data_IF_491714035224
#
_entry.id   IF_491714035224
#
_cell.length_a   1.000
_cell.length_b   1.000
_cell.length_c   1.000
_cell.angle_alpha   90.00
_cell.angle_beta   90.00
_cell.angle_gamma   90.00
#
_symmetry.space_group_name_H-M   'P 1'
#
loop_
_entity.id
_entity.type
_entity.pdbx_description
1 polymer ?
#
# COMPACT_ATOMS: atom_id res chain seq x y z
N UNK A 1 5.64 -27.48 -37.94
CA UNK A 1 4.44 -26.78 -37.68
C UNK A 1 4.82 -25.50 -37.70
N UNK A 2 3.78 -24.79 -38.35
CA UNK A 2 3.86 -23.25 -38.41
C UNK A 2 3.41 -22.73 -37.17
N UNK A 3 4.00 -21.83 -36.10
CA UNK A 3 3.51 -21.67 -35.19
C UNK A 3 2.15 -20.92 -35.42
N UNK A 4 1.08 -21.08 -34.63
CA UNK A 4 -0.35 -21.06 -34.62
C UNK A 4 0.00 -19.08 -34.36
N UNK A 5 -0.84 -18.57 -34.95
CA UNK A 5 -0.18 -16.85 -35.16
C UNK A 5 -1.15 -16.52 -33.81
N UNK A 6 -2.42 -17.37 -33.17
CA UNK A 6 -2.60 -16.50 -31.83
C UNK A 6 -1.42 -16.86 -30.47
N UNK A 7 -0.32 -17.31 -30.57
CA UNK A 7 0.29 -17.81 -30.17
C UNK A 7 1.85 -16.50 -29.77
N UNK A 8 1.27 -15.82 -31.14
CA UNK A 8 2.79 -14.88 -31.38
C UNK A 8 1.51 -13.61 -30.90
N UNK A 9 0.55 -13.33 -30.63
CA UNK A 9 -0.19 -12.24 -30.07
C UNK A 9 -0.37 -12.09 -28.84
N UNK A 10 0.31 -13.00 -27.69
CA UNK A 10 0.09 -13.59 -26.66
C UNK A 10 0.96 -12.48 -25.48
N UNK A 11 0.62 -11.48 -24.62
CA UNK A 11 1.21 -10.59 -24.10
C UNK A 11 2.38 -11.44 -23.35
N UNK A 12 3.34 -11.13 -23.17
CA UNK A 12 4.68 -11.46 -22.37
C UNK A 12 5.06 -10.87 -21.16
N UNK A 13 4.45 -10.96 -19.82
CA UNK A 13 4.92 -10.24 -18.70
C UNK A 13 5.20 -11.19 -17.69
N UNK A 14 5.83 -10.14 -16.72
CA UNK A 14 6.34 -10.97 -15.60
C UNK A 14 5.36 -10.45 -14.74
N UNK A 15 4.76 -11.30 -14.15
CA UNK A 15 3.37 -11.27 -12.83
C UNK A 15 4.22 -10.56 -11.80
N UNK A 16 3.49 -9.90 -10.88
CA UNK A 16 3.84 -9.65 -9.49
C UNK A 16 3.75 -11.33 -8.74
N UNK A 17 4.47 -11.32 -7.72
CA UNK A 17 4.54 -12.32 -6.81
C UNK A 17 4.00 -12.05 -5.35
N UNK A 18 3.43 -12.95 -5.09
CA UNK A 18 2.65 -12.77 -4.04
C UNK A 18 3.55 -13.00 -2.51
N UNK A 19 3.58 -12.27 -1.63
CA UNK A 19 3.79 -13.47 -0.53
C UNK A 19 3.58 -14.47 -0.07
N UNK A 20 4.46 -15.33 0.41
CA UNK A 20 3.91 -16.55 0.50
C UNK A 20 2.61 -16.71 1.37
N UNK A 21 2.23 -17.82 1.09
CA UNK A 21 0.03 -17.90 2.06
C UNK A 21 0.57 -19.04 2.65
N UNK A 22 0.45 -19.28 3.97
CA UNK A 22 0.69 -20.59 4.77
C UNK A 22 -0.61 -21.37 4.82
N UNK A 23 -0.60 -22.43 4.72
CA UNK A 23 -2.65 -22.84 4.79
C UNK A 23 -2.71 -23.56 6.05
N UNK A 24 -1.77 -23.41 7.46
CA UNK A 24 -1.49 -23.50 8.85
C UNK A 24 -2.35 -22.82 9.41
N UNK A 25 -3.02 -23.18 10.27
CA UNK A 25 -3.73 -22.20 10.96
C UNK A 25 -3.09 -22.06 12.43
N UNK A 26 -1.84 -22.53 13.06
CA UNK A 26 -1.15 -22.55 13.98
C UNK A 26 0.05 -21.75 13.35
N UNK A 27 0.18 -20.85 13.10
CA UNK A 27 1.32 -20.13 12.20
C UNK A 27 1.53 -18.46 12.69
N UNK A 28 2.15 -18.03 12.83
CA UNK A 28 2.52 -16.30 13.06
C UNK A 28 2.65 -15.66 11.99
N UNK A 29 1.55 -15.08 11.17
CA UNK A 29 1.68 -14.48 9.92
C UNK A 29 2.30 -13.04 9.72
N UNK A 30 3.59 -12.84 9.61
CA UNK A 30 4.07 -11.60 9.64
C UNK A 30 4.56 -11.51 8.42
N UNK A 31 4.01 -11.78 7.42
CA UNK A 31 4.94 -11.46 5.89
C UNK A 31 3.74 -10.48 5.24
N UNK A 32 2.68 -9.68 5.28
CA UNK A 32 2.37 -9.05 4.16
C UNK A 32 0.98 -8.21 4.77
N UNK A 33 1.75 -7.93 5.63
CA UNK A 33 1.80 -6.02 6.27
C UNK A 33 -0.06 -6.16 6.33
N UNK A 34 -0.26 -7.32 7.06
CA UNK A 34 -1.96 -7.37 7.20
C UNK A 34 -2.09 -6.62 9.26
N UNK A 35 -3.23 -6.26 9.42
CA UNK A 35 -3.03 -5.83 10.55
C UNK A 35 -3.35 -6.92 11.41
N UNK A 36 -3.23 -7.29 12.71
CA UNK A 36 -3.27 -7.74 13.52
C UNK A 36 -4.52 -8.19 14.44
N UNK A 37 -5.18 -7.11 14.38
CA UNK A 37 -6.57 -6.83 14.82
C UNK A 37 -7.52 -6.99 13.98
N UNK A 38 -8.99 -7.38 14.29
CA UNK A 38 -9.78 -7.28 13.50
C UNK A 38 -10.68 -5.95 13.09
N UNK A 39 -11.35 -5.47 12.15
CA UNK A 39 -12.19 -4.44 11.92
C UNK A 39 -13.10 -4.18 12.62
N UNK A 40 -13.47 -2.98 12.64
CA UNK A 40 -14.31 -2.17 13.48
C UNK A 40 -15.80 -3.49 14.16
N UNK A 41 -16.40 -3.62 15.20
CA UNK A 41 -17.45 -4.55 15.62
C UNK A 41 -18.76 -3.66 14.54
N UNK A 42 -18.29 -2.29 14.20
CA UNK A 42 -19.88 -1.71 13.56
C UNK A 42 -19.64 -2.81 11.62
N UNK A 43 -18.70 -3.06 11.23
CA UNK A 43 -18.07 -3.79 10.15
C UNK A 43 -19.15 -5.23 10.88
N UNK A 44 -18.43 -6.05 11.49
CA UNK A 44 -19.79 -7.53 12.22
C UNK A 44 -20.79 -7.10 12.20
N UNK A 45 -21.24 -6.42 12.32
CA UNK A 45 -23.54 -5.72 12.65
C UNK A 45 -23.75 -5.58 11.52
N UNK A 46 -23.02 -5.14 9.75
CA UNK A 46 -23.24 -5.05 8.87
C UNK A 46 -23.32 -6.69 8.07
N UNK A 47 -22.30 -7.42 8.33
CA UNK A 47 -22.37 -8.78 7.99
C UNK A 47 -23.25 -9.83 8.58
N UNK A 48 -23.56 -9.16 9.70
CA UNK A 48 -24.59 -10.18 10.61
C UNK A 48 -25.89 -9.76 10.03
N UNK A 49 -26.26 -8.34 9.38
CA UNK A 49 -27.61 -8.63 8.73
C UNK A 49 -27.65 -8.70 7.17
N UNK A 50 -26.37 -9.48 6.90
CA UNK A 50 -26.54 -9.89 5.31
C UNK A 50 -27.70 -10.60 4.32
N UNK A 51 -27.81 -10.30 3.76
CA UNK A 51 -29.04 -11.71 3.51
C UNK A 51 -28.71 -12.33 1.94
N UNK A 52 -28.81 -13.45 1.79
CA UNK A 52 -28.35 -14.05 0.53
C UNK A 52 -29.04 -13.35 -0.66
N UNK A 53 -30.21 -12.81 -0.37
CA UNK A 53 -31.38 -12.06 -1.91
C UNK A 53 -30.88 -10.98 -2.16
N UNK A 54 -29.87 -10.14 -1.20
CA UNK A 54 -29.38 -9.18 -1.22
C UNK A 54 -28.58 -9.34 -2.83
N UNK A 55 -27.83 -9.96 -2.54
CA UNK A 55 -26.60 -10.30 -3.67
C UNK A 55 -27.31 -9.95 -4.88
N UNK A 56 -28.31 -10.65 -5.21
CA UNK A 56 -29.05 -10.63 -6.58
C UNK A 56 -28.41 -9.50 -7.17
N UNK A 57 -28.54 -8.50 -6.66
CA UNK A 57 -28.54 -6.86 -7.80
C UNK A 57 -27.64 -6.13 -7.51
N UNK A 58 -27.09 -5.80 -8.87
CA UNK A 58 -25.76 -4.64 -8.81
C UNK A 58 -25.88 -3.97 -7.30
N UNK A 59 -24.27 -3.57 -7.11
CA UNK A 59 -24.26 -2.42 -6.22
C UNK A 59 -24.18 -0.91 -6.62
N UNK A 60 -23.84 -0.09 -5.67
CA UNK A 60 -23.55 1.31 -6.59
C UNK A 60 -22.27 1.12 -7.79
N UNK A 61 -23.03 1.62 -8.73
CA UNK A 61 -21.60 1.36 -9.44
C UNK A 61 -20.50 2.66 -9.45
N UNK A 62 -20.63 3.47 -8.41
CA UNK A 62 -19.88 4.57 -7.90
C UNK A 62 -19.43 4.84 -6.88
N UNK A 63 -19.84 3.56 -6.02
CA UNK A 63 -19.72 3.27 -4.45
C UNK A 63 -19.89 4.29 -3.70
N UNK A 64 -21.04 5.31 -4.07
CA UNK A 64 -21.48 6.83 -3.76
C UNK A 64 -21.61 6.88 -2.19
N UNK A 65 -22.50 6.14 -1.91
CA UNK A 65 -22.39 6.02 -0.17
C UNK A 65 -21.14 5.90 1.01
N UNK A 66 -20.04 5.69 0.17
CA UNK A 66 -18.77 5.06 0.38
C UNK A 66 -17.96 6.40 0.37
N UNK A 67 -17.88 6.70 -1.05
CA UNK A 67 -17.09 7.98 -1.35
C UNK A 67 -17.63 9.21 -0.25
N UNK A 68 -19.14 9.12 -0.32
CA UNK A 68 -19.73 10.49 0.71
C UNK A 68 -18.97 10.08 1.82
N UNK A 69 -19.02 8.80 2.58
CA UNK A 69 -18.48 8.83 3.87
C UNK A 69 -16.96 9.53 4.06
N UNK A 70 -16.04 9.18 2.79
CA UNK A 70 -14.72 9.44 2.89
C UNK A 70 -14.28 10.65 2.30
N UNK A 71 -15.19 11.39 1.77
CA UNK A 71 -15.42 12.83 1.67
C UNK A 71 -15.34 13.69 3.01
N UNK A 72 -16.23 13.18 3.67
CA UNK A 72 -16.63 13.91 4.67
C UNK A 72 -15.69 13.72 6.20
N UNK A 73 -14.98 12.38 5.87
CA UNK A 73 -13.48 12.40 6.90
C UNK A 73 -12.75 12.94 6.31
N UNK A 74 -12.55 12.92 4.69
CA UNK A 74 -11.43 13.85 4.35
C UNK A 74 -11.91 15.47 4.09
N UNK A 75 -12.50 15.95 4.60
CA UNK A 75 -13.08 17.47 4.53
C UNK A 75 -12.78 17.67 3.06
N UNK A 76 -13.68 17.31 2.28
CA UNK A 76 -13.41 16.99 0.75
C UNK A 76 -14.56 17.03 0.17
N UNK A 77 -15.10 17.24 -1.38
CA UNK A 77 -16.11 17.17 -2.18
C UNK A 77 -16.24 15.54 -2.37
N UNK A 78 -17.39 14.94 -2.70
CA UNK A 78 -17.56 13.45 -3.16
C UNK A 78 -17.11 13.63 -4.77
N UNK A 79 -16.79 14.78 -5.81
CA UNK A 79 -16.24 14.73 -6.59
C UNK A 79 -14.77 14.66 -6.51
N UNK A 80 -14.40 14.27 -5.10
CA UNK A 80 -12.55 14.04 -4.52
C UNK A 80 -12.07 13.06 -4.17
N UNK A 81 -13.16 12.24 -4.41
CA UNK A 81 -12.82 10.95 -4.22
C UNK A 81 -13.44 9.99 -5.12
N UNK A 82 -12.57 9.04 -5.05
CA UNK A 82 -12.27 7.63 -5.80
C UNK A 82 -12.45 6.22 -5.35
N UNK A 83 -13.27 5.56 -5.13
CA UNK A 83 -13.21 4.07 -4.79
C UNK A 83 -12.97 3.13 -5.86
N UNK A 84 -12.37 1.73 -5.40
CA UNK A 84 -12.00 0.76 -6.39
C UNK A 84 -12.26 -0.55 -5.63
N UNK A 85 -11.25 -1.75 -6.63
CA UNK A 85 -11.61 -3.12 -5.75
C UNK A 85 -9.90 -3.41 -4.93
N UNK A 86 -9.68 -2.63 -4.07
CA UNK A 86 -8.39 -2.28 -3.66
C UNK A 86 -7.48 -1.43 -4.06
N UNK A 87 -6.16 -0.70 -3.51
CA UNK A 87 -5.33 0.22 -4.20
C UNK A 87 -4.94 -0.13 -5.32
N UNK A 88 -4.68 -1.60 -5.76
CA UNK A 88 -4.00 -2.10 -6.89
C UNK A 88 -5.04 -1.50 -8.17
N UNK A 89 -6.65 -1.57 -8.44
CA UNK A 89 -7.21 -1.40 -9.20
C UNK A 89 -7.36 -0.06 -9.51
N UNK A 90 -7.38 0.76 -7.93
CA UNK A 90 -7.40 2.28 -8.27
C UNK A 90 -5.90 2.76 -8.87
N UNK A 91 -4.93 2.28 -8.78
CA UNK A 91 -3.28 3.13 -9.44
C UNK A 91 -3.65 2.14 -10.62
N UNK A 92 -3.80 0.98 -10.66
CA UNK A 92 -4.20 0.49 -12.57
C UNK A 92 -4.65 1.27 -13.36
N UNK A 93 -5.95 1.63 -12.58
CA UNK A 93 -6.75 3.19 -13.43
C UNK A 93 -5.86 4.11 -13.77
N UNK A 94 -5.74 4.96 -12.28
CA UNK A 94 -4.95 5.79 -12.46
C UNK A 94 -3.54 5.89 -13.49
N UNK A 95 -2.89 4.52 -13.27
CA UNK A 95 -2.21 4.01 -15.06
C UNK A 95 -2.61 4.55 -16.33
N UNK A 96 -3.74 3.93 -16.39
CA UNK A 96 -4.13 3.69 -17.69
C UNK A 96 -4.89 5.36 -18.37
N UNK A 97 -5.54 5.90 -16.83
CA UNK A 97 -5.99 7.32 -17.02
C UNK A 97 -5.09 8.44 -17.35
N UNK A 98 -3.94 8.01 -16.57
CA UNK A 98 -2.95 9.42 -16.96
C UNK A 98 -1.72 9.19 -17.72
N UNK A 99 -1.24 7.90 -17.96
CA UNK A 99 -0.03 7.65 -18.51
C UNK A 99 0.13 7.11 -19.30
N UNK A 100 -0.39 8.12 -20.88
CA UNK A 100 -0.41 7.51 -21.94
C UNK A 100 0.49 8.63 -22.89
N UNK A 101 1.27 8.79 -22.75
CA UNK A 101 2.19 9.30 -23.44
C UNK A 101 3.51 8.85 -23.65
N UNK A 102 4.68 9.03 -24.50
CA UNK A 102 5.66 8.50 -24.85
C UNK A 102 6.98 8.61 -23.66
N UNK A 103 7.07 9.69 -22.99
CA UNK A 103 7.45 10.47 -21.94
C UNK A 103 7.19 9.38 -20.59
N UNK A 104 8.79 9.02 -20.56
CA UNK A 104 8.57 7.90 -19.04
C UNK A 104 8.24 8.32 -17.66
N UNK A 105 7.51 7.58 -17.08
CA UNK A 105 7.37 7.42 -15.73
C UNK A 105 8.17 7.51 -15.02
N UNK A 106 8.41 7.91 -13.48
CA UNK A 106 9.31 8.01 -12.77
C UNK A 106 9.28 7.71 -11.43
N UNK A 107 10.10 6.60 -10.83
CA UNK A 107 9.61 6.19 -9.49
C UNK A 107 10.69 5.61 -8.80
N UNK A 108 11.02 5.45 -7.75
CA UNK A 108 12.30 4.66 -6.89
C UNK A 108 12.17 3.60 -7.31
N UNK A 109 14.00 2.98 -7.08
CA UNK A 109 14.20 1.85 -7.48
C UNK A 109 13.55 0.60 -6.58
N UNK A 110 13.84 1.12 -5.13
CA UNK A 110 13.46 -0.01 -4.12
C UNK A 110 11.96 0.86 -3.74
N UNK A 111 10.59 0.40 -4.24
CA UNK A 111 9.44 0.13 -3.49
C UNK A 111 8.57 -0.22 -3.94
N UNK A 112 7.56 -0.26 -4.45
CA UNK A 112 6.30 -1.53 -4.52
C UNK A 112 6.03 -2.32 -5.51
N UNK A 113 6.69 -3.02 -5.78
CA UNK A 113 6.80 -3.87 -6.49
C UNK A 113 5.87 -4.04 -7.92
N UNK A 114 5.12 -3.46 -7.92
CA UNK A 114 3.72 -3.69 -8.84
C UNK A 114 4.03 -2.36 -10.01
N UNK A 115 4.61 -1.27 -9.63
CA UNK A 115 4.85 0.10 -10.48
C UNK A 115 5.19 -0.40 -11.82
N UNK A 116 6.46 -1.52 -12.07
CA UNK A 116 7.10 -2.02 -13.28
C UNK A 116 5.70 -3.21 -13.36
N UNK A 117 4.92 -3.39 -12.89
CA UNK A 117 4.44 -4.54 -13.73
C UNK A 117 3.34 -3.85 -14.39
N UNK A 118 2.37 -3.31 -13.88
CA UNK A 118 1.97 -2.31 -14.44
C UNK A 118 2.53 -1.44 -15.89
N UNK A 119 3.31 -0.72 -15.69
CA UNK A 119 4.36 -0.29 -16.85
C UNK A 119 4.31 -1.59 -18.37
N UNK A 120 4.80 -2.57 -17.79
CA UNK A 120 4.82 -4.01 -18.56
C UNK A 120 3.54 -4.06 -19.46
N UNK A 121 2.37 -3.92 -18.69
CA UNK A 121 0.93 -4.69 -18.82
C UNK A 121 0.96 -3.60 -20.21
N UNK A 122 0.80 -2.30 -19.48
CA UNK A 122 0.34 -0.93 -20.29
C UNK A 122 1.13 -0.25 -21.26
N UNK A 123 2.27 -1.55 -21.61
CA UNK A 123 3.53 -0.65 -22.33
C UNK A 123 3.81 0.92 -21.73
N UNK A 124 4.25 1.37 -20.65
CA UNK A 124 4.48 2.73 -20.30
C UNK A 124 5.71 2.39 -19.99
N UNK A 125 6.15 3.60 -21.06
CA UNK A 125 8.00 4.17 -20.44
C UNK A 125 8.19 4.61 -19.30
N UNK A 126 9.27 3.50 -19.00
CA UNK A 126 9.11 4.30 -17.36
C UNK A 126 10.74 3.96 -17.25
N UNK A 127 11.19 4.84 -15.89
CA UNK A 127 12.85 4.94 -15.44
C UNK A 127 12.82 5.21 -13.98
N UNK A 128 13.43 4.43 -13.14
CA UNK A 128 13.85 4.03 -11.85
C UNK A 128 14.80 5.21 -11.61
N UNK A 129 14.80 6.16 -10.57
CA UNK A 129 15.78 6.79 -9.76
C UNK A 129 15.92 5.83 -8.40
N UNK A 130 17.38 6.16 -7.90
CA UNK A 130 17.68 5.59 -7.14
C UNK A 130 17.25 5.82 -5.54
N UNK A 131 17.53 5.15 -4.42
CA UNK A 131 16.97 5.38 -2.69
C UNK A 131 18.72 5.84 -2.58
N UNK A 132 18.65 7.09 -1.83
CA UNK A 132 20.24 6.81 -0.93
C UNK A 132 20.63 5.80 -0.08
N UNK A 133 22.11 5.68 0.45
CA UNK A 133 22.58 4.66 1.33
C UNK A 133 22.14 4.29 2.55
N UNK A 134 20.59 5.30 2.98
CA UNK A 134 19.54 5.01 4.10
C UNK A 134 18.47 4.67 3.92
N UNK A 135 18.23 4.42 2.30
CA UNK A 135 16.90 4.42 1.66
C UNK A 135 15.69 5.23 1.61
N UNK A 136 16.16 6.46 1.59
CA UNK A 136 15.41 7.81 1.46
C UNK A 136 15.53 8.14 0.21
N UNK A 137 14.32 9.25 -0.61
CA UNK A 137 14.03 9.46 -1.77
C UNK A 137 14.29 10.49 -1.91
N UNK A 138 15.26 11.49 -2.20
CA UNK A 138 15.51 12.66 -3.23
C UNK A 138 14.65 13.07 -4.12
N UNK A 139 14.47 14.45 -3.35
CA UNK A 139 13.42 15.10 -4.10
C UNK A 139 13.71 15.49 -5.79
N UNK A 140 15.44 15.79 -6.18
CA UNK A 140 15.78 15.95 -6.84
C UNK A 140 15.95 15.57 -8.08
N UNK A 141 15.69 13.56 -8.15
CA UNK A 141 15.72 12.55 -8.42
C UNK A 141 14.67 12.56 -9.34
N UNK A 142 13.49 12.88 -8.53
CA UNK A 142 12.18 12.72 -9.53
C UNK A 142 11.81 14.09 -10.46
N UNK A 143 12.45 14.91 -10.00
CA UNK A 143 12.52 16.24 -11.08
C UNK A 143 12.56 15.86 -12.81
N UNK A 144 11.72 16.48 -13.18
CA UNK A 144 12.03 16.33 -14.90
C UNK A 144 10.99 17.15 -15.64
N UNK A 145 11.14 18.00 -16.60
CA UNK A 145 10.39 18.52 -18.08
C UNK A 145 10.09 17.24 -18.63
N UNK A 146 11.20 16.20 -18.60
CA UNK A 146 10.31 14.79 -19.72
C UNK A 146 9.85 14.23 -19.11
N UNK A 147 9.21 14.14 -17.52
CA UNK A 147 8.49 13.35 -17.06
C UNK A 147 6.74 13.27 -17.10
N UNK A 148 6.37 11.80 -17.73
CA UNK A 148 5.17 11.26 -18.52
C UNK A 148 4.62 11.48 -16.78
N UNK A 149 4.93 10.92 -15.94
CA UNK A 149 4.80 11.03 -14.49
C UNK A 149 5.05 10.97 -13.29
N UNK A 150 5.04 11.04 -12.35
CA UNK A 150 5.92 10.61 -10.96
C UNK A 150 4.94 9.75 -10.15
N UNK A 151 5.58 8.30 -9.48
CA UNK A 151 4.81 7.47 -8.70
C UNK A 151 5.47 7.12 -7.43
N UNK A 152 5.12 7.17 -6.19
CA UNK A 152 6.39 6.94 -4.76
C UNK A 152 5.22 6.27 -4.12
N UNK A 153 5.71 5.65 -3.03
CA UNK A 153 4.72 5.26 -1.95
C UNK A 153 5.59 5.78 -0.63
N UNK A 154 4.57 6.38 -0.17
CA UNK A 154 5.01 7.35 0.95
C UNK A 154 3.72 7.77 2.31
N UNK A 155 4.14 6.51 3.19
CA UNK A 155 5.62 5.65 3.17
C UNK A 155 5.73 4.51 2.80
N UNK A 156 7.14 4.24 2.32
CA UNK A 156 7.43 3.54 1.25
C UNK A 156 7.94 2.38 1.95
N UNK A 157 6.82 1.24 1.17
CA UNK A 157 7.41 -0.27 1.59
C UNK A 157 8.40 -0.80 0.26
N UNK A 158 9.64 -1.76 0.50
CA UNK A 158 9.57 -2.11 1.91
C UNK A 158 10.69 -1.60 2.86
N UNK A 159 11.10 -0.06 2.46
CA UNK A 159 11.90 0.30 3.38
C UNK A 159 11.41 1.52 4.60
N UNK A 160 10.07 1.05 4.83
CA UNK A 160 9.29 1.67 6.16
C UNK A 160 9.60 3.39 6.51
N UNK A 161 10.11 4.07 5.75
CA UNK A 161 10.46 5.64 5.64
C UNK A 161 8.93 6.12 5.08
N UNK A 162 9.34 7.49 5.46
CA UNK A 162 8.45 8.09 4.45
C UNK A 162 9.36 9.70 4.65
N UNK A 163 8.73 10.36 3.64
CA UNK A 163 9.43 11.85 3.24
C UNK A 163 7.93 12.54 3.95
N UNK A 164 8.23 13.77 4.28
CA UNK A 164 7.75 14.84 4.94
C UNK A 164 6.49 15.34 3.52
N UNK A 165 5.69 16.34 3.93
CA UNK A 165 5.02 17.29 3.05
C UNK A 165 5.45 18.05 2.07
N UNK A 166 6.52 18.63 3.02
CA UNK A 166 7.60 19.97 2.40
C UNK A 166 8.21 19.06 1.00
N UNK A 167 8.19 17.48 1.28
CA UNK A 167 9.22 16.89 0.26
C UNK A 167 8.23 16.76 -0.96
N UNK A 168 6.88 16.45 -0.67
CA UNK A 168 5.88 15.84 -1.51
C UNK A 168 5.60 17.36 -2.39
N UNK A 169 5.60 18.51 -1.28
CA UNK A 169 5.00 19.99 -1.92
C UNK A 169 6.81 19.91 -3.09
N UNK A 170 7.48 19.84 -2.84
CA UNK A 170 9.06 20.48 -3.79
C UNK A 170 8.90 19.51 -4.91
N UNK A 171 8.12 18.29 -5.15
CA UNK A 171 8.23 17.32 -5.86
C UNK A 171 6.96 17.69 -6.81
N UNK A 172 5.96 18.44 -6.66
CA UNK A 172 4.84 18.40 -7.13
C UNK A 172 5.56 19.77 -8.08
N UNK A 173 5.85 20.66 -7.33
CA UNK A 173 6.48 22.41 -7.76
C UNK A 173 7.43 21.89 -8.95
N UNK A 174 8.30 20.95 -8.75
CA UNK A 174 8.79 20.72 -10.40
C UNK A 174 8.34 19.64 -11.36
N UNK A 175 7.35 19.20 -11.23
CA UNK A 175 6.63 18.75 -11.88
C UNK A 175 4.65 18.78 -12.67
N UNK A 176 5.20 19.96 -12.52
CA UNK A 176 3.56 20.68 -13.24
C UNK A 176 3.16 20.55 -14.64
N UNK A 177 3.53 19.39 -15.25
CA UNK A 177 3.40 19.72 -16.48
C UNK A 177 2.57 17.65 -16.48
N UNK A 178 3.03 16.96 -15.35
CA UNK A 178 2.63 15.71 -15.47
C UNK A 178 1.79 15.28 -13.87
N UNK A 179 0.83 14.27 -14.05
CA UNK A 179 0.36 13.58 -12.28
C UNK A 179 1.16 13.00 -11.57
N UNK A 180 1.27 13.27 -10.32
CA UNK A 180 2.25 13.20 -9.28
C UNK A 180 1.38 12.07 -8.73
N UNK A 181 1.54 10.92 -8.85
CA UNK A 181 0.55 9.84 -7.81
C UNK A 181 1.52 9.44 -6.26
N UNK A 182 1.49 9.57 -5.46
CA UNK A 182 1.90 9.37 -3.97
C UNK A 182 0.69 8.32 -3.18
N UNK A 183 1.21 7.15 -3.53
CA UNK A 183 1.03 5.97 -2.68
C UNK A 183 0.73 6.00 -1.33
N UNK A 184 -0.14 6.37 -0.43
CA UNK A 184 -0.31 6.59 1.55
C UNK A 184 -0.62 5.53 2.01
N UNK A 185 -0.86 4.27 1.15
CA UNK A 185 -0.99 3.09 2.01
C UNK A 185 -1.09 2.71 3.28
N UNK A 186 0.06 3.14 3.60
CA UNK A 186 0.62 3.14 5.63
C UNK A 186 0.54 4.66 5.99
N UNK A 187 0.27 5.50 5.94
CA UNK A 187 -0.08 6.88 6.16
C UNK A 187 -0.72 7.20 7.50
N UNK A 188 -1.73 6.26 7.45
CA UNK A 188 -2.43 6.46 9.47
C UNK A 188 -1.65 5.89 10.28
N UNK A 189 -0.34 4.84 10.02
CA UNK A 189 0.53 4.49 10.76
C UNK A 189 1.97 5.46 10.94
N UNK A 190 2.13 6.62 10.42
CA UNK A 190 2.75 7.42 10.32
C UNK A 190 2.74 8.82 11.20
N UNK A 191 4.02 9.68 11.65
CA UNK A 191 4.13 10.66 12.43
C UNK A 191 3.23 12.12 11.83
N UNK A 192 3.16 12.82 12.48
CA UNK A 192 2.24 14.18 11.77
C UNK A 192 3.29 14.43 11.12
N UNK A 193 2.73 15.65 10.03
CA UNK A 193 3.18 16.01 8.78
C UNK A 193 3.83 15.14 7.43
N UNK A 194 3.39 14.03 7.57
CA UNK A 194 3.83 13.44 6.62
C UNK A 194 2.09 13.09 5.37
N UNK A 195 1.25 12.87 6.14
CA UNK A 195 -0.37 12.75 5.24
C UNK A 195 -0.38 14.10 4.47
N UNK A 196 -0.48 13.83 2.99
CA UNK A 196 -0.59 14.87 1.71
C UNK A 196 -1.99 15.43 1.60
N UNK A 197 -3.08 14.99 2.29
CA UNK A 197 -4.21 15.03 1.65
C UNK A 197 -4.49 16.46 1.89
N UNK A 198 -3.86 17.21 2.81
CA UNK A 198 -4.26 18.76 3.12
C UNK A 198 -3.98 19.48 1.26
N UNK A 199 -2.43 18.75 0.84
CA UNK A 199 -2.54 19.24 -0.78
C UNK A 199 -3.09 19.10 -2.02
N UNK A 200 -4.19 18.78 -1.58
CA UNK A 200 -5.08 18.07 -2.89
C UNK A 200 -6.37 19.47 -3.29
N UNK A 201 -5.94 20.52 -2.53
CA UNK A 201 -6.73 21.86 -2.80
C UNK A 201 -5.77 23.04 -2.76
N UNK A 202 -4.26 22.59 -3.33
CA UNK A 202 -3.29 23.41 -3.79
C UNK A 202 -3.30 23.12 -5.08
N UNK A 203 -2.99 21.26 -5.70
CA UNK A 203 -2.28 20.95 -6.43
C UNK A 203 -3.73 20.83 -7.55
N UNK A 204 -3.19 20.73 -8.83
CA UNK A 204 -4.22 19.89 -9.49
C UNK A 204 -3.55 18.96 -10.13
N UNK A 205 -2.48 18.68 -9.95
CA UNK A 205 -2.06 17.68 -10.87
C UNK A 205 -1.14 16.35 -9.40
N UNK A 206 -2.13 16.27 -8.01
CA UNK A 206 -1.93 15.63 -7.40
C UNK A 206 -2.71 14.53 -7.15
N UNK A 207 -2.54 13.14 -7.27
CA UNK A 207 -3.50 12.26 -6.97
C UNK A 207 -2.84 11.06 -5.26
N UNK A 208 -3.38 11.11 -4.54
CA UNK A 208 -3.30 10.17 -3.65
C UNK A 208 -3.84 8.84 -3.57
N UNK A 209 -2.95 7.92 -3.46
CA UNK A 209 -4.21 6.47 -3.22
C UNK A 209 -3.77 5.74 -1.71
N UNK A 210 -4.95 5.40 -1.49
CA UNK A 210 -5.43 4.38 -0.61
C UNK A 210 -5.70 3.34 -0.48
N UNK A 211 -5.62 3.25 0.99
CA UNK A 211 -6.58 1.07 1.50
C UNK A 211 -7.07 0.92 2.49
N UNK A 212 -8.19 0.43 2.68
CA UNK A 212 -8.70 -0.60 3.70
C UNK A 212 -7.94 -1.59 4.12
N UNK A 213 -7.06 -2.14 3.65
CA UNK A 213 -6.36 -3.67 3.41
C UNK A 213 -5.43 -3.80 4.65
N UNK A 214 -5.00 -2.32 5.11
CA UNK A 214 -3.80 -2.24 6.61
C UNK A 214 -4.49 -1.59 7.74
N UNK A 215 -4.75 -0.07 7.57
CA UNK A 215 -4.54 0.30 8.99
C UNK A 215 -6.58 -0.22 9.62
N UNK A 216 -7.45 -0.26 8.38
CA UNK A 216 -8.64 -0.87 8.61
C UNK A 216 -9.00 -2.32 8.78
N UNK A 217 -7.78 -2.98 9.02
CA UNK A 217 -8.18 -4.66 9.13
C UNK A 217 -8.79 -5.21 7.72
N UNK A 218 -9.08 -4.57 6.60
CA UNK A 218 -10.72 -5.16 5.53
C UNK A 218 -9.34 -5.54 4.05
N UNK A 219 -8.47 -5.92 4.34
CA UNK A 219 -7.53 -6.64 3.63
C UNK A 219 -8.51 -7.42 2.69
N UNK A 220 -9.07 -8.59 3.03
CA UNK A 220 -10.52 -9.14 2.52
C UNK A 220 -11.47 -8.69 2.07
N UNK A 221 -12.03 -7.79 2.07
CA UNK A 221 -12.84 -6.47 1.71
C UNK A 221 -12.61 -6.48 0.48
N UNK A 222 -11.45 -6.08 -0.35
CA UNK A 222 -10.56 -5.61 -1.23
C UNK A 222 -11.28 -3.98 -1.62
N UNK A 223 -11.08 -3.32 -0.31
CA UNK A 223 -11.39 -1.43 -0.95
C UNK A 223 -9.82 -0.50 -0.94
N UNK A 224 -10.17 -0.33 -1.93
CA UNK A 224 -9.13 1.37 -2.10
C UNK A 224 -9.49 2.62 -2.68
N UNK A 225 -9.24 3.01 -2.02
CA UNK A 225 -9.60 4.46 -2.50
C UNK A 225 -8.39 5.82 -3.17
N UNK A 226 -8.75 6.81 -3.87
CA UNK A 226 -8.06 7.86 -4.18
C UNK A 226 -8.69 9.23 -4.02
N UNK A 227 -7.80 10.02 -3.71
CA UNK A 227 -7.92 11.47 -3.36
C UNK A 227 -7.19 12.21 -4.75
N UNK A 228 -8.20 13.02 -4.76
CA UNK A 228 -7.52 14.26 -6.06
C UNK A 228 -8.32 15.77 -6.41
N UNK A 229 -7.58 16.76 -7.27
CA UNK A 229 -8.72 17.36 -7.39
C UNK A 229 -10.58 16.40 -8.29
N UNK A 230 -11.12 17.20 -8.82
CA UNK A 230 -12.69 16.60 -9.31
C UNK A 230 -12.12 16.38 -10.88
N UNK A 231 -11.28 16.86 -11.63
CA UNK A 231 -11.01 16.35 -13.40
C UNK A 231 -10.54 15.42 -12.70
N UNK A 232 -9.69 15.09 -12.19
CA UNK A 232 -8.81 13.83 -11.86
C UNK A 232 -9.75 12.92 -11.84
N UNK A 233 -10.24 12.58 -10.85
CA UNK A 233 -11.35 11.90 -10.33
C UNK A 233 -12.17 11.39 -11.54
N UNK A 234 -13.08 12.92 -12.33
CA UNK A 234 -13.42 12.50 -13.36
C UNK A 234 -13.41 11.83 -14.37
N UNK A 235 -12.26 11.46 -14.71
CA UNK A 235 -11.54 10.89 -15.87
C UNK A 235 -11.45 9.45 -15.21
N UNK A 236 -10.67 9.46 -13.74
CA UNK A 236 -10.67 7.92 -13.38
C UNK A 236 -12.19 7.08 -13.38
N UNK A 237 -13.28 7.89 -12.94
CA UNK A 237 -14.26 7.52 -13.12
C UNK A 237 -14.89 6.82 -14.56
N UNK A 238 -14.61 7.72 -15.63
CA UNK A 238 -14.42 7.55 -17.21
C UNK A 238 -13.92 6.28 -17.61
N UNK A 239 -12.62 5.81 -17.13
CA UNK A 239 -11.73 5.12 -17.51
C UNK A 239 -12.29 3.74 -16.36
N UNK A 240 -12.62 3.56 -15.44
CA UNK A 240 -13.40 2.74 -14.57
C UNK A 240 -14.34 2.22 -15.52
N UNK A 241 -15.59 3.16 -15.80
CA UNK A 241 -16.76 3.03 -16.38
C UNK A 241 -16.45 1.79 -17.89
N UNK A 242 -15.48 2.54 -19.00
CA UNK A 242 -14.94 1.63 -19.52
C UNK A 242 -14.39 0.23 -19.61
N UNK A 243 -14.20 -0.22 -18.49
CA UNK A 243 -13.61 -1.77 -18.67
C UNK A 243 -14.66 -2.33 -17.32
N UNK A 244 -14.84 -1.99 -16.00
CA UNK A 244 -15.42 -2.75 -14.85
C UNK A 244 -16.58 -1.60 -14.24
N UNK A 245 -17.51 -1.91 -14.96
CA UNK A 245 -18.59 -0.68 -14.02
C UNK A 245 -18.75 -0.70 -12.68
N UNK A 246 -18.87 -1.56 -12.10
CA UNK A 246 -19.27 -2.37 -10.81
C UNK A 246 -17.75 -2.81 -9.88
N UNK A 247 -16.59 -2.70 -9.66
CA UNK A 247 -15.39 -2.84 -9.31
C UNK A 247 -16.06 -3.31 -7.80
N UNK A 248 -16.29 -2.65 -6.67
CA UNK A 248 -16.62 -2.85 -5.43
C UNK A 248 -17.88 -3.35 -5.42
N UNK A 249 -18.36 -4.61 -4.44
CA UNK A 249 -19.24 -5.18 -4.01
C UNK A 249 -20.19 -4.42 -3.20
N UNK A 250 -21.40 -4.96 -2.60
CA UNK A 250 -22.19 -4.27 -2.08
C UNK A 250 -21.70 -4.38 -0.63
N UNK A 251 -21.13 -5.53 -0.27
CA UNK A 251 -20.63 -5.91 1.61
C UNK A 251 -19.11 -4.78 1.43
N UNK A 252 -18.40 -4.48 0.59
CA UNK A 252 -17.47 -3.60 1.08
C UNK A 252 -17.90 -2.63 1.02
N UNK A 253 -19.02 -1.83 0.14
CA UNK A 253 -19.37 -0.51 0.29
C UNK A 253 -19.87 -0.58 1.75
N UNK A 254 -20.84 -1.45 2.14
CA UNK A 254 -22.04 -1.19 3.51
C UNK A 254 -20.67 -1.32 4.43
N UNK A 255 -19.35 -2.38 5.07
CA UNK A 255 -18.72 -2.56 5.88
C UNK A 255 -17.98 -1.65 5.24
N UNK A 256 -16.96 -1.15 4.36
CA UNK A 256 -16.47 0.34 4.32
C UNK A 256 -16.71 1.39 5.12
N UNK A 257 -18.15 1.86 4.68
CA UNK A 257 -18.65 3.05 5.17
C UNK A 257 -19.10 2.81 6.81
N UNK A 258 -19.05 1.55 7.36
CA UNK A 258 -19.29 1.15 9.14
C UNK A 258 -17.79 1.51 9.56
N UNK A 259 -17.04 0.85 9.00
CA UNK A 259 -15.61 0.97 9.57
C UNK A 259 -15.24 2.54 9.38
N UNK A 260 -15.10 3.48 8.31
CA UNK A 260 -15.43 4.83 8.08
C UNK A 260 -15.80 5.33 9.78
N UNK A 261 -16.86 5.15 9.96
CA UNK A 261 -17.90 6.20 10.93
C UNK A 261 -17.74 5.46 12.21
N UNK A 262 -16.82 4.61 12.19
CA UNK A 262 -15.91 4.08 13.32
C UNK A 262 -15.12 4.23 13.88
N UNK A 263 -14.49 5.94 13.98
CA UNK A 263 -13.07 6.03 14.15
C UNK A 263 -12.86 6.10 15.66
N UNK A 264 -13.50 6.04 16.40
CA UNK A 264 -12.72 5.84 17.89
C UNK A 264 -12.17 4.52 17.86
N UNK A 265 -12.25 3.45 17.57
CA UNK A 265 -11.91 2.26 17.11
C UNK A 265 -10.77 2.18 16.14
N UNK A 266 -10.71 2.62 15.52
CA UNK A 266 -9.93 2.79 14.52
C UNK A 266 -8.45 3.69 15.12
N UNK A 267 -8.85 4.79 16.08
CA UNK A 267 -7.60 5.68 16.18
C UNK A 267 -7.22 4.22 18.01
N UNK A 268 -7.77 3.88 18.70
CA UNK A 268 -7.63 2.82 19.34
C UNK A 268 -6.71 1.53 18.71
N UNK A 269 -6.86 1.01 17.52
CA UNK A 269 -6.42 -0.01 16.96
C UNK A 269 -4.94 0.65 16.94
N UNK A 270 -4.90 1.73 16.14
CA UNK A 270 -3.30 2.29 15.33
C UNK A 270 -2.53 2.34 16.80
N UNK A 271 -3.10 3.02 17.29
CA UNK A 271 -2.20 3.00 18.98
C UNK A 271 -1.75 1.58 19.31
N UNK A 272 -2.30 0.67 19.54
CA UNK A 272 -2.12 -0.47 19.63
C UNK A 272 -0.86 -0.70 18.73
N UNK A 273 -0.92 -0.88 17.01
CA UNK A 273 0.08 -1.23 16.11
C UNK A 273 1.41 -0.34 16.47
N UNK A 274 0.79 1.24 16.12
CA UNK A 274 2.15 1.86 16.60
C UNK A 274 2.67 1.79 17.45
N UNK A 275 2.02 1.61 19.30
CA UNK A 275 3.05 0.99 20.61
C UNK A 275 3.51 -0.07 20.32
N UNK A 276 3.30 -0.95 19.82
CA UNK A 276 3.44 -2.52 19.64
C UNK A 276 4.93 -2.58 18.18
N UNK A 277 5.34 -2.03 17.50
CA UNK A 277 5.94 -1.36 16.38
C UNK A 277 7.48 -0.50 17.24
N UNK A 278 7.32 0.30 18.49
CA UNK A 278 8.14 1.01 19.32
C UNK A 278 8.42 0.08 19.87
N UNK A 279 7.96 -0.62 20.66
CA UNK A 279 8.46 -1.37 21.85
C UNK A 279 9.26 -2.56 21.20
N UNK A 280 9.04 -3.31 19.62
CA UNK A 280 9.86 -4.42 18.90
C UNK A 280 10.58 -3.45 18.35
N UNK A 281 10.61 -2.32 17.67
CA UNK A 281 12.08 -1.82 17.16
C UNK A 281 13.01 -1.59 18.24
N UNK A 282 12.66 -1.22 19.38
CA UNK A 282 13.42 -0.81 20.15
C UNK A 282 14.40 -2.22 20.84
N UNK A 283 13.35 -3.56 21.12
CA UNK A 283 14.17 -4.69 21.63
C UNK A 283 15.13 -5.56 20.48
N UNK A 284 14.42 -5.33 18.98
CA UNK A 284 15.61 -5.89 18.41
C UNK A 284 16.70 -4.72 18.41
N UNK A 285 16.82 -3.19 18.64
CA UNK A 285 18.10 -2.96 18.52
C UNK A 285 18.79 -2.95 19.70
N UNK A 286 17.99 -3.50 20.96
CA UNK A 286 19.14 -4.05 22.37
C UNK A 286 19.47 -5.75 21.66
N UNK A 287 18.63 -6.31 20.71
CA UNK A 287 19.48 -7.56 20.20
C UNK A 287 20.47 -7.21 18.99
N UNK A 288 21.02 -6.32 18.81
CA UNK A 288 21.81 -5.59 17.36
C UNK A 288 21.75 -5.64 16.20
N UNK A 289 20.25 -5.38 16.25
CA UNK A 289 19.93 -5.08 14.87
C UNK A 289 19.83 -3.19 14.62
N UNK A 290 20.02 -2.84 13.44
CA UNK A 290 19.67 -1.96 12.43
C UNK A 290 18.12 -1.71 12.27
N UNK A 291 17.63 -1.17 12.93
CA UNK A 291 15.60 -0.91 12.54
C UNK A 291 16.05 0.66 12.54
N UNK A 292 15.51 1.07 10.97
CA UNK A 292 15.07 2.82 10.60
C UNK A 292 13.83 2.85 11.85
N UNK A 293 13.79 3.98 11.62
CA UNK A 293 12.22 4.55 12.48
C UNK A 293 11.23 3.97 11.23
N UNK A 294 10.60 3.63 11.79
CA UNK A 294 9.19 2.75 10.69
C UNK A 294 8.18 4.14 10.81
N UNK A 295 7.67 4.31 9.60
CA UNK A 295 6.14 5.05 9.59
C UNK A 295 5.27 3.96 8.98
N UNK A 296 5.66 2.98 9.10
CA UNK A 296 4.69 1.75 8.82
C UNK A 296 3.74 0.79 9.70
N UNK A 297 3.42 -0.14 9.43
CA UNK A 297 2.81 -1.40 10.42
C UNK A 297 3.49 -2.13 10.00
N UNK A 298 5.35 -2.25 9.69
CA UNK A 298 5.79 -3.20 9.53
C UNK A 298 7.50 -2.65 9.64
N UNK A 299 7.91 -3.04 10.23
CA UNK A 299 10.12 -2.97 10.41
C UNK A 299 10.47 -3.27 9.10
N UNK A 300 11.73 -3.04 8.70
CA UNK A 300 12.77 -3.21 7.86
C UNK A 300 14.19 -3.08 8.29
N UNK A 301 14.46 -4.77 9.22
CA UNK A 301 15.63 -4.88 10.05
C UNK A 301 16.62 -5.54 9.24
N UNK A 302 18.09 -4.96 9.74
CA UNK A 302 19.28 -5.97 9.44
C UNK A 302 19.82 -5.81 10.93
N UNK A 303 20.53 -7.39 10.89
CA UNK A 303 21.73 -7.87 11.77
C UNK A 303 22.92 -7.71 10.92
N UNK A 304 23.81 -7.12 11.25
CA UNK A 304 25.56 -6.62 11.26
C UNK A 304 26.15 -8.00 10.89
N UNK A 305 25.55 -9.05 11.89
CA UNK A 305 26.59 -10.61 11.77
C UNK A 305 25.77 -11.87 11.55
N UNK A 306 24.13 -11.43 11.30
CA UNK A 306 23.63 -12.49 10.50
C UNK A 306 22.73 -12.74 9.21
N UNK A 307 23.05 -13.31 8.59
CA UNK A 307 22.60 -13.49 7.15
C UNK A 307 21.01 -13.27 7.26
N UNK A 308 20.34 -12.14 6.78
CA UNK A 308 19.09 -12.33 6.61
C UNK A 308 17.99 -13.68 6.48
N UNK A 309 18.42 -14.51 5.24
CA UNK A 309 18.14 -15.06 5.18
C UNK A 309 18.11 -16.37 5.52
N UNK A 310 19.08 -16.23 6.42
CA UNK A 310 19.23 -17.45 7.73
C UNK A 310 18.11 -17.27 8.85
N UNK A 311 18.03 -16.01 9.63
CA UNK A 311 16.93 -15.58 10.33
C UNK A 311 16.00 -16.01 9.80
N UNK A 312 15.35 -15.55 8.81
CA UNK A 312 14.16 -15.71 7.91
C UNK A 312 13.69 -17.55 7.68
N UNK A 313 14.82 -18.44 7.24
CA UNK A 313 14.82 -19.44 7.23
C UNK A 313 14.33 -20.39 8.78
N UNK A 314 14.65 -19.79 9.65
CA UNK A 314 14.96 -20.17 10.97
C UNK A 314 13.74 -19.98 11.55
N UNK A 315 12.54 -18.41 11.25
CA UNK A 315 11.60 -18.28 11.63
C UNK A 315 10.65 -18.77 10.95
N UNK A 316 10.99 -19.24 9.77
CA UNK A 316 9.62 -20.15 9.09
C UNK A 316 9.71 -21.31 9.69
N UNK A 317 10.81 -22.00 9.72
CA UNK A 317 10.95 -23.65 10.34
C UNK A 317 10.06 -23.93 12.14
N UNK A 318 10.00 -22.65 12.59
CA UNK A 318 9.06 -22.26 13.54
C UNK A 318 7.62 -21.70 13.29
N UNK A 319 7.49 -21.72 12.14
CA UNK A 319 5.94 -21.33 11.95
C UNK A 319 5.49 -19.75 11.89
N UNK A 320 6.93 -19.00 12.45
CA UNK A 320 6.69 -17.77 11.82
C UNK A 320 6.86 -16.85 10.61
N UNK A 321 6.39 -16.50 10.09
CA UNK A 321 6.23 -15.75 8.46
C UNK A 321 6.55 -14.76 8.43
N UNK A 322 8.00 -14.26 7.97
CA UNK A 322 8.40 -12.91 7.81
C UNK A 322 8.60 -12.96 6.18
N UNK A 323 8.73 -11.10 5.99
CA UNK A 323 9.75 -11.21 4.17
C UNK A 323 11.28 -10.97 4.39
N UNK A 324 11.44 -11.89 3.39
CA UNK A 324 12.67 -11.56 2.57
C UNK A 324 12.03 -11.08 1.27
N UNK A 325 13.51 -10.59 1.04
CA UNK A 325 13.73 -10.13 -0.28
C UNK A 325 15.51 -10.52 -0.94
N UNK A 326 15.40 -11.40 -1.76
CA UNK A 326 16.29 -11.84 -2.39
C UNK A 326 16.61 -11.02 -3.82
N UNK A 327 17.17 -9.97 -3.80
CA UNK A 327 17.85 -8.61 -4.44
C UNK A 327 18.44 -8.25 -3.84
N UNK A 328 18.88 -7.42 -5.34
CA UNK A 328 20.57 -6.46 -4.13
C UNK A 328 19.94 -5.24 -3.46
N UNK A 329 21.00 -4.92 -2.69
CA UNK A 329 20.51 -3.85 -1.58
C UNK A 329 19.41 -3.71 -0.71
N UNK A 330 18.46 -5.13 -0.61
CA UNK A 330 17.69 -5.52 0.25
C UNK A 330 17.62 -6.87 1.00
N UNK A 331 18.66 -7.95 0.68
CA UNK A 331 19.06 -9.32 0.68
C UNK A 331 19.78 -9.46 1.97
N UNK A 332 19.82 -8.02 2.57
CA UNK A 332 20.71 -8.18 3.62
C UNK A 332 19.70 -7.55 4.82
N UNK A 333 18.31 -7.39 4.49
CA UNK A 333 17.04 -7.15 5.73
C UNK A 333 16.01 -7.73 5.31
N UNK A 334 15.19 -7.98 6.69
CA UNK A 334 13.94 -8.43 6.94
C UNK A 334 12.70 -7.68 7.16
N UNK A 335 11.44 -7.85 6.43
CA UNK A 335 10.33 -7.11 6.72
C UNK A 335 9.99 -7.73 7.44
N UNK A 336 9.06 -7.52 8.58
CA UNK A 336 8.82 -7.72 9.95
C UNK A 336 7.26 -7.44 10.38
N UNK A 337 6.27 -7.61 9.27
CA UNK A 337 4.67 -6.96 9.81
C UNK A 337 4.46 -6.97 11.53
N UNK A 338 3.72 -6.04 11.91
CA UNK A 338 3.85 -6.05 13.21
C UNK A 338 2.71 -6.59 13.60
N UNK A 339 2.59 -7.62 14.39
CA UNK A 339 1.47 -8.80 14.76
C UNK A 339 0.86 -8.28 16.09
N UNK A 340 -0.14 -9.38 17.14
CA UNK A 340 -0.09 -8.65 18.20
C UNK A 340 0.73 -8.79 19.57
N UNK A 341 0.58 -8.18 20.56
CA UNK A 341 2.20 -8.39 21.67
C UNK A 341 2.53 -9.75 21.64
N UNK A 342 1.56 -11.03 21.59
CA UNK A 342 1.70 -11.73 21.92
C UNK A 342 2.63 -12.71 20.62
N UNK A 343 2.12 -12.32 19.82
CA UNK A 343 2.84 -12.63 18.12
C UNK A 343 4.30 -12.33 18.44
N UNK A 344 4.59 -11.12 18.98
CA UNK A 344 5.88 -10.86 18.50
C UNK A 344 6.64 -11.14 19.71
N UNK A 345 6.18 -10.88 20.76
CA UNK A 345 6.63 -11.69 21.98
C UNK A 345 7.26 -13.00 21.66
N UNK A 346 6.72 -13.78 20.97
CA UNK A 346 7.03 -15.42 19.96
C UNK A 346 8.24 -14.81 19.03
N UNK A 347 8.37 -14.45 18.75
CA UNK A 347 8.85 -13.88 17.66
C UNK A 347 10.67 -13.61 17.91
N UNK A 348 10.03 -12.34 18.73
CA UNK A 348 11.72 -11.76 19.70
C UNK A 348 12.56 -13.18 20.48
N UNK A 349 11.28 -13.95 21.35
CA UNK A 349 11.95 -15.21 21.87
C UNK A 349 13.19 -15.53 20.53
N UNK A 350 12.20 -16.23 19.51
CA UNK A 350 12.73 -17.15 18.57
C UNK A 350 13.99 -16.59 18.20
N UNK A 351 14.24 -15.32 18.34
CA UNK A 351 15.11 -14.79 17.33
C UNK A 351 16.34 -14.37 18.29
N UNK A 352 16.05 -14.38 19.85
CA UNK A 352 16.83 -14.42 20.77
C UNK A 352 17.62 -16.01 21.14
N UNK A 353 16.90 -17.10 20.87
CA UNK A 353 17.46 -18.81 20.47
C UNK A 353 18.04 -18.38 19.45
N UNK A 354 17.69 -17.76 18.34
CA UNK A 354 18.76 -17.86 17.23
C UNK A 354 20.50 -17.15 16.96
N UNK A 355 20.03 -16.19 18.13
CA UNK A 355 21.54 -15.18 18.27
C UNK A 355 22.42 -15.94 19.33
N UNK A 356 21.61 -16.50 20.29
CA UNK A 356 22.28 -16.75 21.39
C UNK A 356 22.01 -16.32 22.50
#
# INVERSE_FOLDING_TARGET
>A
MSEQLWRKNLINITPYVAGEQPKSDKIIKLNANENAYPPSPKVREILDKAKPEDMRRYPSADAAPLREALAKRAGLSVDNVFVSNGSDDVLATAFRAFFNSDKPIVYPDITYSFYPVWCDLLKIPNRTVPVDADFHISAQSLYGEGNGGVVFANPNAPTSLAENVGFIRDVLEHNKDCIVIVDQTYVDFADEGIDALSLIKEYDNLLITHTFSKSRSMAGMRIGEAYANAELIKYMLAVKDSYNSYPVNRLSIETGVASVQDEEYFQATLCKVITTRESVSAQLRELGFDVPKSQTNFLFAKHPNFAAKDIFEFLRDKGIYIRYFNKPRIDDRLRITIGTDDEMEQMIAAIKEFIG
#
